data_IF_060514921188
#
_entry.id   IF_060514921188
#
_cell.length_a   1.000
_cell.length_b   1.000
_cell.length_c   1.000
_cell.angle_alpha   90.00
_cell.angle_beta   90.00
_cell.angle_gamma   90.00
#
_symmetry.space_group_name_H-M   'P 1'
#
loop_
_entity.id
_entity.type
_entity.pdbx_description
1 polymer ?
#
# COMPACT_ATOMS: atom_id res chain seq x y z
N UNK A 1 10.79 51.04 62.56
CA UNK A 1 9.58 52.55 61.50
C UNK A 1 9.90 51.55 60.01
N UNK A 2 9.24 51.13 60.13
CA UNK A 2 7.63 50.88 58.60
C UNK A 2 8.31 51.78 57.43
N UNK A 3 8.75 50.72 56.39
CA UNK A 3 9.20 50.84 54.78
C UNK A 3 8.35 49.69 54.32
N UNK A 4 7.14 49.99 53.74
CA UNK A 4 6.78 48.97 52.80
C UNK A 4 7.29 49.12 51.73
N UNK A 5 8.00 48.06 50.83
CA UNK A 5 7.89 47.77 49.19
C UNK A 5 6.92 47.25 48.56
N UNK A 6 6.76 48.10 47.58
CA UNK A 6 5.30 47.26 46.62
C UNK A 6 6.51 46.51 45.37
N UNK A 7 5.82 45.02 45.33
CA UNK A 7 6.41 44.40 44.07
C UNK A 7 5.28 44.43 43.36
N UNK A 8 5.59 45.38 42.16
CA UNK A 8 5.06 45.11 40.66
C UNK A 8 5.43 43.78 40.34
N UNK A 9 4.41 43.05 39.82
CA UNK A 9 4.15 41.83 39.39
C UNK A 9 4.16 42.10 37.61
N UNK A 10 5.25 41.66 36.88
CA UNK A 10 5.21 41.69 35.23
C UNK A 10 4.25 40.45 34.63
N UNK A 11 3.18 40.14 34.93
CA UNK A 11 2.41 39.14 33.89
C UNK A 11 3.53 38.83 32.21
N UNK A 12 4.07 38.27 32.41
CA UNK A 12 4.71 37.58 30.87
C UNK A 12 3.73 36.22 30.38
N UNK A 13 2.78 37.09 29.04
CA UNK A 13 2.04 36.23 28.11
C UNK A 13 2.66 35.33 27.66
N UNK A 14 2.11 34.34 28.02
CA UNK A 14 2.57 32.52 27.37
C UNK A 14 2.08 33.05 26.03
N UNK A 15 3.16 33.06 25.19
CA UNK A 15 2.58 32.48 23.44
C UNK A 15 2.56 30.90 23.26
N UNK A 16 1.45 30.64 23.31
CA UNK A 16 0.99 28.72 23.14
C UNK A 16 1.03 28.45 21.76
N UNK A 17 2.53 27.81 21.65
CA UNK A 17 2.65 26.99 20.76
C UNK A 17 1.69 25.75 20.27
N UNK A 18 1.14 26.01 19.45
CA UNK A 18 0.37 25.13 18.80
C UNK A 18 0.72 24.00 18.66
N UNK A 19 0.98 23.07 19.62
CA UNK A 19 1.00 21.26 19.00
C UNK A 19 0.62 20.68 18.42
N UNK A 20 1.53 20.65 16.88
CA UNK A 20 0.79 19.65 16.12
C UNK A 20 0.61 18.49 16.24
N UNK A 21 -0.21 18.43 15.74
CA UNK A 21 -0.94 16.87 16.46
C UNK A 21 -0.29 16.15 16.10
N UNK A 22 0.91 15.31 16.73
CA UNK A 22 1.34 14.29 16.25
C UNK A 22 1.18 13.05 16.34
N UNK A 23 -0.03 12.26 17.13
CA UNK A 23 -0.86 10.92 17.26
C UNK A 23 -1.23 10.77 16.08
N UNK A 24 -2.05 11.91 14.76
CA UNK A 24 -2.43 11.75 13.63
C UNK A 24 -1.60 10.90 12.44
N UNK A 25 0.30 11.02 13.07
CA UNK A 25 0.90 10.51 12.08
C UNK A 25 1.23 9.14 12.53
N UNK A 26 1.55 8.66 13.91
CA UNK A 26 1.67 7.83 14.05
C UNK A 26 0.53 6.93 13.95
N UNK A 27 -0.40 7.11 13.80
CA UNK A 27 -1.41 5.71 13.90
C UNK A 27 -1.51 5.65 12.00
N UNK A 28 -1.45 6.85 11.09
CA UNK A 28 -1.05 6.63 10.05
C UNK A 28 -0.17 5.91 9.41
N UNK A 29 1.45 5.74 9.99
CA UNK A 29 2.62 5.21 10.15
C UNK A 29 2.77 4.06 10.22
N UNK A 30 2.04 3.59 11.93
CA UNK A 30 1.47 2.04 12.08
C UNK A 30 0.84 1.29 11.32
N UNK A 31 -0.29 1.74 11.06
CA UNK A 31 -1.25 1.42 9.65
C UNK A 31 -0.91 0.82 8.00
N UNK A 32 0.16 1.93 7.94
CA UNK A 32 1.41 1.77 6.56
C UNK A 32 2.37 0.49 7.10
N UNK A 33 2.77 0.25 7.81
CA UNK A 33 3.90 -0.38 8.44
C UNK A 33 3.33 -2.21 8.33
N UNK A 34 1.88 -2.25 8.39
CA UNK A 34 1.26 -3.38 8.73
C UNK A 34 0.79 -3.62 6.85
N UNK A 35 0.92 -3.30 6.20
CA UNK A 35 0.19 -2.70 4.71
C UNK A 35 1.32 -3.92 4.28
N UNK A 36 1.37 -4.76 3.02
CA UNK A 36 2.46 -4.76 2.28
C UNK A 36 1.75 -3.95 1.12
N UNK A 37 2.25 -3.20 0.36
CA UNK A 37 1.80 -2.22 -0.38
C UNK A 37 2.57 -2.39 -1.86
N UNK A 38 2.23 -2.97 -2.93
CA UNK A 38 3.18 -3.30 -4.49
C UNK A 38 3.43 -1.90 -4.83
N UNK A 39 4.17 -2.18 -6.14
CA UNK A 39 4.30 -1.25 -6.41
C UNK A 39 2.84 0.00 -7.24
N UNK A 40 1.75 -0.59 -7.83
CA UNK A 40 0.85 -0.15 -7.91
C UNK A 40 0.24 0.35 -7.06
N UNK A 41 0.33 -0.21 -6.00
CA UNK A 41 -0.52 0.71 -4.64
C UNK A 41 -1.28 -0.56 -4.20
N UNK A 42 -1.25 -1.70 -4.81
CA UNK A 42 -2.34 -2.60 -4.51
C UNK A 42 -2.24 -2.77 -3.16
N UNK A 43 -2.78 -3.59 -1.84
CA UNK A 43 -2.29 -3.96 -1.00
C UNK A 43 -1.96 -5.79 -1.02
N UNK A 44 -1.11 -6.05 -0.94
CA UNK A 44 -0.63 -7.31 -0.88
C UNK A 44 -1.68 -8.09 -0.05
N UNK A 45 -1.40 -8.06 1.46
CA UNK A 45 -2.29 -9.02 2.84
C UNK A 45 -3.21 -8.79 2.41
N UNK A 46 -3.71 -8.37 1.80
CA UNK A 46 -5.75 -8.35 1.49
C UNK A 46 -5.71 -9.04 -0.33
N UNK A 47 -4.87 -9.66 -1.18
CA UNK A 47 -4.68 -10.16 -2.05
C UNK A 47 -4.93 -11.13 -2.45
N UNK A 48 -6.08 -11.56 -2.78
CA UNK A 48 -6.38 -13.06 -2.91
C UNK A 48 -5.84 -14.38 -3.18
N UNK A 49 -4.70 -14.20 -3.70
CA UNK A 49 -3.75 -15.20 -4.39
C UNK A 49 -2.44 -15.26 -3.61
N UNK A 50 -2.09 -13.97 -2.34
CA UNK A 50 -1.47 -13.72 -1.36
C UNK A 50 -2.09 -15.04 -0.05
N UNK A 51 -3.54 -13.98 -0.17
CA UNK A 51 -4.27 -15.55 1.11
C UNK A 51 -4.04 -16.77 0.67
N UNK A 52 -4.53 -17.40 -0.48
CA UNK A 52 -4.20 -18.28 -0.76
C UNK A 52 -3.03 -19.02 -0.50
N UNK A 53 -1.90 -18.30 -0.55
CA UNK A 53 -0.52 -19.00 -0.94
C UNK A 53 -0.57 -19.47 1.14
N UNK A 54 -1.13 -17.97 1.92
CA UNK A 54 -1.13 -18.54 3.39
C UNK A 54 -2.25 -19.10 4.06
N UNK A 55 -2.82 -19.98 3.47
CA UNK A 55 -3.91 -20.85 3.65
C UNK A 55 -3.12 -21.98 3.98
N UNK A 56 -3.71 -22.39 4.87
CA UNK A 56 -3.09 -24.36 5.92
C UNK A 56 -3.96 -24.98 5.60
N UNK A 57 -4.99 -24.82 5.67
CA UNK A 57 -5.89 -25.97 4.83
C UNK A 57 -6.12 -26.30 3.54
N UNK A 58 -5.40 -27.38 2.70
CA UNK A 58 -5.30 -27.72 1.67
C UNK A 58 -6.64 -27.18 0.68
N UNK A 59 -7.60 -28.25 1.63
CA UNK A 59 -9.02 -27.97 0.63
C UNK A 59 -9.48 -26.61 0.58
N UNK A 60 -9.52 -25.77 1.43
CA UNK A 60 -9.75 -24.62 1.11
C UNK A 60 -8.76 -23.50 0.43
N UNK A 61 -7.74 -23.79 0.77
CA UNK A 61 -6.15 -23.65 -0.26
C UNK A 61 -7.42 -23.32 -1.71
N UNK A 62 -7.33 -24.66 -2.01
CA UNK A 62 -7.51 -25.21 -3.65
C UNK A 62 -8.98 -24.70 -3.59
N UNK A 63 -10.00 -24.58 -3.08
CA UNK A 63 -10.98 -23.74 -3.05
C UNK A 63 -10.90 -22.40 -3.41
N UNK A 64 -10.47 -21.48 -2.91
CA UNK A 64 -9.84 -20.54 -3.02
C UNK A 64 -8.98 -20.34 -4.63
N UNK A 65 -8.14 -20.94 -5.02
CA UNK A 65 -7.27 -20.66 -5.99
C UNK A 65 -8.16 -21.45 -7.23
N UNK A 66 -9.59 -21.91 -7.34
CA UNK A 66 -10.35 -22.42 -8.53
C UNK A 66 -11.20 -21.28 -8.18
N UNK A 67 -11.83 -20.34 -7.32
CA UNK A 67 -12.51 -19.08 -7.18
C UNK A 67 -11.65 -17.94 -8.12
N UNK A 68 -10.28 -18.03 -7.84
CA UNK A 68 -9.66 -17.00 -8.23
C UNK A 68 -9.09 -17.35 -10.23
N UNK A 69 -9.02 -18.67 -10.45
CA UNK A 69 -8.77 -18.68 -11.46
C UNK A 69 -10.25 -18.60 -12.31
N UNK A 70 -11.31 -18.83 -11.83
CA UNK A 70 -13.23 -18.72 -12.54
C UNK A 70 -13.05 -17.25 -12.41
N UNK A 71 -12.45 -16.27 -11.54
CA UNK A 71 -12.56 -15.18 -11.68
C UNK A 71 -11.81 -14.38 -13.12
N UNK A 72 -10.28 -14.65 -12.62
CA UNK A 72 -9.48 -13.45 -13.79
C UNK A 72 -10.44 -14.49 -15.56
N UNK A 73 -10.67 -15.97 -15.52
CA UNK A 73 -11.07 -16.07 -16.85
C UNK A 73 -12.57 -15.73 -16.42
N UNK A 74 -13.00 -15.45 -15.77
CA UNK A 74 -14.62 -14.68 -16.46
C UNK A 74 -14.48 -12.61 -16.63
N UNK A 75 -13.15 -12.06 -15.58
CA UNK A 75 -13.59 -10.43 -15.53
C UNK A 75 -12.16 -10.37 -16.28
N UNK A 76 -11.20 -10.96 -16.81
CA UNK A 76 -10.43 -10.58 -17.78
C UNK A 76 -9.63 -11.26 -19.00
N UNK A 77 -10.91 -12.23 -19.41
CA UNK A 77 -10.77 -12.66 -20.45
C UNK A 77 -9.27 -13.85 -20.73
N UNK A 78 -8.62 -14.21 -19.46
CA UNK A 78 -7.23 -15.37 -19.46
C UNK A 78 -8.05 -16.03 -19.19
N UNK A 79 -7.81 -17.30 -20.20
CA UNK A 79 -8.07 -18.93 -19.55
C UNK A 79 -7.26 -19.24 -18.25
N UNK A 80 -7.92 -19.56 -17.53
CA UNK A 80 -7.14 -19.40 -15.99
C UNK A 80 -7.44 -20.98 -15.05
N UNK A 81 -6.64 -22.32 -15.29
CA UNK A 81 -6.75 -23.11 -14.73
C UNK A 81 -6.12 -23.18 -13.15
N UNK A 82 -6.70 -24.22 -12.01
CA UNK A 82 -6.43 -24.32 -10.95
C UNK A 82 -4.44 -23.82 -10.85
N UNK A 83 -3.87 -24.68 -11.74
CA UNK A 83 -2.35 -25.13 -11.70
C UNK A 83 -1.80 -23.79 -11.82
N UNK A 84 -2.63 -22.56 -12.84
CA UNK A 84 -1.95 -21.35 -12.92
C UNK A 84 -1.81 -20.71 -11.87
N UNK A 85 -2.65 -20.78 -11.12
CA UNK A 85 -2.41 -19.91 -9.58
C UNK A 85 -1.34 -20.49 -8.63
N UNK A 86 -0.61 -19.94 -8.97
CA UNK A 86 0.43 -20.47 -8.64
C UNK A 86 0.62 -19.36 -7.34
N UNK A 87 1.90 -19.98 -5.94
CA UNK A 87 1.99 -18.94 -4.39
C UNK A 87 2.30 -17.37 -5.22
N UNK A 88 2.21 -16.75 -4.13
CA UNK A 88 2.63 -14.70 -4.11
C UNK A 88 2.91 -14.91 -2.91
N UNK A 89 4.23 -14.30 -2.61
CA UNK A 89 4.54 -13.84 -1.67
C UNK A 89 4.79 -12.62 -1.11
N UNK A 90 4.61 -12.03 -2.43
CA UNK A 90 4.15 -10.33 -2.57
C UNK A 90 4.89 -9.45 -3.71
N UNK A 91 4.04 -8.36 -3.97
CA UNK A 91 4.35 -7.41 -5.17
C UNK A 91 6.39 -6.82 -4.89
N UNK A 92 6.62 -7.06 -4.17
CA UNK A 92 7.77 -6.24 -3.78
C UNK A 92 8.97 -7.34 -3.24
N UNK A 93 8.39 -8.24 -3.03
CA UNK A 93 9.44 -9.17 -3.01
C UNK A 93 10.81 -9.46 -3.33
N UNK A 94 11.79 -9.58 -3.16
CA UNK A 94 13.07 -9.96 -3.87
C UNK A 94 13.20 -11.11 -4.24
N UNK A 95 13.35 -12.22 -3.69
CA UNK A 95 13.92 -13.77 -3.69
C UNK A 95 12.29 -14.31 -4.01
N UNK A 96 11.57 -14.11 -3.22
CA UNK A 96 10.25 -14.72 -3.07
C UNK A 96 9.23 -14.99 -4.07
N UNK A 97 8.30 -16.46 -3.89
CA UNK A 97 7.70 -16.56 -4.60
C UNK A 97 6.60 -15.39 -5.53
N UNK A 98 6.21 -15.55 -7.02
CA UNK A 98 5.58 -14.54 -7.27
C UNK A 98 4.61 -15.07 -8.79
N UNK A 99 3.08 -14.70 -8.35
CA UNK A 99 1.82 -15.06 -9.07
C UNK A 99 2.33 -14.47 -10.74
N UNK A 100 2.16 -15.95 -11.41
CA UNK A 100 2.74 -15.52 -13.04
C UNK A 100 2.27 -14.03 -13.47
N UNK A 101 1.03 -13.52 -13.34
CA UNK A 101 1.26 -12.36 -14.05
C UNK A 101 1.95 -11.25 -13.47
N UNK A 102 1.84 -10.99 -12.28
CA UNK A 102 3.00 -10.37 -11.21
C UNK A 102 4.14 -10.27 -12.00
N UNK A 103 5.11 -11.33 -12.23
CA UNK A 103 5.87 -11.33 -12.82
C UNK A 103 5.91 -10.87 -14.35
N UNK A 104 5.08 -11.00 -14.95
CA UNK A 104 4.78 -9.89 -16.23
C UNK A 104 4.46 -8.82 -16.47
N UNK A 105 4.06 -8.46 -14.85
CA UNK A 105 4.12 -6.96 -14.98
C UNK A 105 4.40 -5.58 -15.25
N UNK A 106 4.46 -4.72 -16.04
CA UNK A 106 5.33 -3.88 -16.64
C UNK A 106 5.36 -2.76 -15.58
N UNK A 107 4.28 -2.35 -14.23
CA UNK A 107 4.27 -1.92 -13.54
C UNK A 107 5.95 -1.88 -12.64
N UNK A 108 5.44 -3.35 -12.56
CA UNK A 108 6.23 -3.79 -11.34
C UNK A 108 7.79 -3.53 -11.46
N UNK A 109 7.93 -4.37 -13.18
CA UNK A 109 9.47 -4.20 -13.93
C UNK A 109 9.83 -2.84 -14.08
N UNK A 110 8.98 -1.71 -14.41
CA UNK A 110 9.37 -0.07 -14.54
C UNK A 110 9.82 -0.06 -13.08
N UNK A 111 9.09 0.10 -12.25
CA UNK A 111 9.87 0.68 -10.72
C UNK A 111 11.26 0.24 -10.31
N UNK A 112 10.78 -1.65 -10.55
CA UNK A 112 12.13 -1.96 -9.83
C UNK A 112 13.84 -1.33 -10.77
N UNK A 113 13.27 -1.49 -12.36
CA UNK A 113 14.64 -0.42 -12.87
C UNK A 113 14.69 1.09 -12.44
N UNK A 114 13.46 1.45 -11.95
CA UNK A 114 14.05 2.99 -11.34
C UNK A 114 14.52 2.70 -9.90
N UNK A 115 14.63 1.63 -9.62
CA UNK A 115 14.37 1.71 -7.49
C UNK A 115 13.66 2.18 -6.59
N UNK A 116 12.71 2.52 -7.10
CA UNK A 116 11.41 2.98 -6.69
C UNK A 116 11.17 1.47 -5.60
N UNK A 117 10.03 2.33 -3.87
CA UNK A 117 9.57 1.64 -3.38
C UNK A 117 7.88 1.22 -3.46
N UNK A 118 7.56 2.44 -4.58
CA UNK A 118 6.31 2.06 -4.68
C UNK A 118 6.04 3.31 -5.84
N UNK A 119 5.23 3.41 -6.89
CA UNK A 119 5.10 4.17 -7.81
C UNK A 119 4.57 6.22 -7.63
N UNK A 120 4.68 5.84 -6.58
CA UNK A 120 4.19 7.12 -5.57
C UNK A 120 5.09 7.60 -5.52
N UNK A 121 6.63 7.40 -5.52
CA UNK A 121 8.08 8.14 -5.62
C UNK A 121 8.48 8.18 -7.21
N UNK A 122 7.89 8.04 -7.92
CA UNK A 122 8.32 8.38 -9.49
C UNK A 122 7.75 9.73 -9.68
N UNK A 123 8.46 9.99 -10.71
CA UNK A 123 8.29 11.53 -10.94
C UNK A 123 7.66 11.91 -12.41
N UNK A 124 6.82 10.49 -12.63
CA UNK A 124 6.38 10.49 -14.01
C UNK A 124 4.98 9.87 -13.04
N UNK A 125 4.58 10.25 -12.23
CA UNK A 125 3.26 9.62 -11.64
C UNK A 125 1.90 10.21 -11.63
N UNK A 126 0.95 10.62 -12.10
CA UNK A 126 0.58 8.82 -12.74
C UNK A 126 0.48 8.69 -14.17
N UNK A 127 1.35 7.40 -14.27
CA UNK A 127 1.64 7.59 -15.79
C UNK A 127 1.00 6.78 -16.35
N UNK A 128 0.60 6.79 -17.82
CA UNK A 128 -0.30 5.90 -18.34
C UNK A 128 -0.68 4.43 -17.99
N UNK A 129 0.65 3.66 -18.02
CA UNK A 129 0.84 2.37 -17.54
C UNK A 129 -0.02 2.34 -16.36
N UNK A 130 -0.28 2.95 -15.23
CA UNK A 130 -0.76 3.42 -14.07
C UNK A 130 -2.19 3.21 -14.49
N UNK A 131 -2.35 4.62 -15.05
CA UNK A 131 -4.07 5.00 -15.30
C UNK A 131 -4.48 3.47 -15.83
N UNK A 132 -4.30 2.98 -16.85
CA UNK A 132 -5.01 1.85 -17.65
C UNK A 132 -4.93 0.47 -16.60
N UNK A 133 -4.00 0.43 -15.62
CA UNK A 133 -4.12 -0.92 -14.59
C UNK A 133 -5.08 -0.36 -13.74
N UNK A 134 -5.54 0.70 -13.53
CA UNK A 134 -6.44 1.52 -12.53
C UNK A 134 -7.83 1.28 -13.15
N UNK A 135 -7.95 1.55 -14.52
CA UNK A 135 -9.16 1.80 -14.93
C UNK A 135 -9.84 0.14 -15.43
N UNK A 136 -9.04 -0.83 -15.33
CA UNK A 136 -8.58 -2.34 -15.92
C UNK A 136 -9.80 -2.90 -14.81
N UNK A 137 -9.49 -2.18 -13.43
CA UNK A 137 -9.89 -2.73 -12.19
C UNK A 137 -9.16 -4.27 -11.78
N UNK A 138 -8.09 -4.00 -12.75
CA UNK A 138 -7.57 -5.49 -12.37
C UNK A 138 -6.06 -5.46 -10.16
N UNK A 139 -6.59 -4.10 -10.01
CA UNK A 139 -6.02 -3.80 -8.50
C UNK A 139 -7.53 -3.26 -7.35
N UNK A 140 -7.02 -3.27 -6.60
CA UNK A 140 -8.15 -2.66 -5.51
C UNK A 140 -8.63 -1.57 -5.02
N UNK A 141 -10.11 -1.50 -5.69
CA UNK A 141 -10.65 0.23 -5.72
C UNK A 141 -9.56 1.22 -4.76
N UNK A 142 -8.63 0.78 -3.20
CA UNK A 142 -8.02 1.69 -2.75
C UNK A 142 -6.50 2.29 -3.20
N UNK A 143 -6.25 1.52 -4.45
CA UNK A 143 -4.75 1.13 -5.21
C UNK A 143 -4.29 2.53 -5.12
N UNK A 144 -5.42 3.52 -6.43
CA UNK A 144 -4.76 4.75 -6.58
C UNK A 144 -4.72 5.59 -5.62
N UNK A 145 -5.64 5.84 -4.58
CA UNK A 145 -6.04 6.32 -3.17
C UNK A 145 -4.55 6.18 -2.70
N UNK A 146 -4.11 5.08 -1.85
CA UNK A 146 -2.60 4.95 -1.68
C UNK A 146 -1.43 5.13 -2.04
N UNK A 147 -1.22 5.38 -3.18
CA UNK A 147 -0.72 5.86 -4.21
C UNK A 147 -0.55 7.49 -3.84
N UNK A 148 -1.64 7.74 -3.80
CA UNK A 148 -2.16 9.74 -4.20
C UNK A 148 -1.65 10.16 -2.25
N UNK A 149 -1.76 9.38 -1.58
CA UNK A 149 -1.59 9.92 0.18
C UNK A 149 -0.61 9.67 0.00
N UNK A 150 0.70 8.56 -0.10
CA UNK A 150 1.95 8.74 -0.73
C UNK A 150 2.62 9.79 -1.06
N UNK A 151 1.57 10.22 -2.04
CA UNK A 151 2.62 11.20 -2.94
C UNK A 151 2.73 12.68 -2.23
N UNK A 152 1.14 12.71 -2.08
CA UNK A 152 1.31 13.81 -1.02
C UNK A 152 2.09 14.37 0.39
N UNK A 153 2.90 13.31 0.45
CA UNK A 153 3.55 13.21 1.69
C UNK A 153 5.13 13.39 1.93
N UNK A 154 5.35 13.81 0.54
CA UNK A 154 6.74 13.77 -0.47
C UNK A 154 6.79 15.02 -0.34
#
# INVERSE_FOLDING_TARGET
MRGAGVAAGLALGGVGLGGCNNQSRKGADEKMASEMIAYCGQNCVKCRIYLATRETDLKKQRRMREQIARYITKHFGIETRLEDVTDCDGCTTKDGRLFSECQKCQIRKCAREKGLENCAYCGEYACDKLSKLFDSGSVDADAKKRLDEIKARL
#
